data_IF_444386904419
#
_entry.id   IF_444386904419
#
_cell.length_a   1.000
_cell.length_b   1.000
_cell.length_c   1.000
_cell.angle_alpha   90.00
_cell.angle_beta   90.00
_cell.angle_gamma   90.00
#
_symmetry.space_group_name_H-M   'P 1'
#
loop_
_entity.id
_entity.type
_entity.pdbx_description
1 polymer ?
#
# COMPACT_ATOMS: atom_id res chain seq x y z
N UNK A 1 -55.75 -23.73 3.71
CA UNK A 1 -54.68 -23.13 3.75
C UNK A 1 -53.57 -23.62 3.10
N UNK A 2 -53.62 -23.63 2.17
CA UNK A 2 -52.23 -23.96 1.19
C UNK A 2 -50.97 -23.92 1.83
N UNK A 3 -50.67 -25.32 1.39
CA UNK A 3 -49.20 -25.95 2.11
C UNK A 3 -47.94 -24.94 1.33
N UNK A 4 -47.37 -24.30 2.35
CA UNK A 4 -45.58 -23.55 1.80
C UNK A 4 -45.22 -24.04 1.26
N UNK A 5 -44.67 -23.86 -0.05
CA UNK A 5 -44.07 -24.33 -1.43
C UNK A 5 -43.08 -24.53 -0.75
N UNK A 6 -41.98 -25.49 -1.40
CA UNK A 6 -40.40 -25.65 -0.98
C UNK A 6 -39.50 -23.85 -2.02
N UNK A 7 -40.51 -23.63 -2.58
CA UNK A 7 -39.76 -22.56 -3.39
C UNK A 7 -40.30 -20.93 -2.21
N UNK A 8 -41.41 -21.15 -1.60
CA UNK A 8 -41.57 -19.70 -0.72
C UNK A 8 -40.35 -20.12 0.24
N UNK A 9 -39.95 -20.85 0.78
CA UNK A 9 -39.05 -21.22 1.80
C UNK A 9 -37.49 -20.82 1.46
N UNK A 10 -37.43 -21.15 0.35
CA UNK A 10 -36.08 -20.08 -0.41
C UNK A 10 -36.04 -19.09 -0.58
N UNK A 11 -36.79 -18.46 -0.98
CA UNK A 11 -37.44 -16.50 -1.17
C UNK A 11 -36.92 -15.94 0.27
N UNK A 12 -37.66 -16.46 1.34
CA UNK A 12 -37.35 -15.96 2.38
C UNK A 12 -35.37 -16.22 3.17
N UNK A 13 -35.04 -17.61 2.53
CA UNK A 13 -33.78 -17.49 2.81
C UNK A 13 -32.75 -16.63 1.88
N UNK A 14 -33.07 -16.47 0.69
CA UNK A 14 -32.22 -15.23 -0.14
C UNK A 14 -32.46 -14.14 0.57
N UNK A 15 -33.95 -13.67 0.51
CA UNK A 15 -34.40 -12.77 1.49
C UNK A 15 -33.18 -12.00 2.61
N UNK A 16 -33.29 -12.75 3.36
CA UNK A 16 -32.30 -12.54 4.97
C UNK A 16 -30.60 -12.66 4.22
N UNK A 17 -30.92 -13.50 3.30
CA UNK A 17 -28.85 -14.25 2.95
C UNK A 17 -28.61 -12.79 2.09
N UNK A 18 -29.26 -11.99 0.91
CA UNK A 18 -28.84 -11.06 0.34
C UNK A 18 -28.21 -9.82 1.36
N UNK A 19 -28.64 -9.03 2.10
CA UNK A 19 -28.24 -8.03 2.84
C UNK A 19 -27.02 -8.75 3.60
N UNK A 20 -26.78 -9.89 4.19
CA UNK A 20 -25.52 -10.75 5.03
C UNK A 20 -24.39 -10.59 3.87
N UNK A 21 -24.62 -11.13 2.52
CA UNK A 21 -23.48 -11.09 1.75
C UNK A 21 -23.09 -9.87 1.58
N UNK A 22 -24.45 -8.85 1.25
CA UNK A 22 -23.82 -7.39 0.89
C UNK A 22 -22.34 -7.28 2.00
N UNK A 23 -23.32 -7.31 3.46
CA UNK A 23 -22.18 -6.55 4.48
C UNK A 23 -20.79 -7.55 4.65
N UNK A 24 -20.96 -8.58 4.31
CA UNK A 24 -19.56 -9.41 4.42
C UNK A 24 -18.51 -9.07 3.34
N UNK A 25 -19.34 -9.13 1.61
CA UNK A 25 -18.25 -8.31 0.68
C UNK A 25 -17.74 -7.24 0.84
N UNK A 26 -18.53 -6.35 1.37
CA UNK A 26 -18.11 -4.98 1.57
C UNK A 26 -16.86 -4.96 2.48
N UNK A 27 -17.19 -5.58 3.90
CA UNK A 27 -16.10 -5.70 4.71
C UNK A 27 -14.65 -6.76 4.08
N UNK A 28 -14.84 -7.62 3.14
CA UNK A 28 -13.73 -8.53 2.37
C UNK A 28 -12.65 -6.99 1.81
N UNK A 29 -13.64 -6.63 0.98
CA UNK A 29 -13.15 -5.23 0.15
C UNK A 29 -12.15 -4.42 0.83
N UNK A 30 -13.50 -4.00 2.12
CA UNK A 30 -12.34 -2.88 2.72
C UNK A 30 -11.65 -2.99 3.52
N UNK A 31 -11.02 -4.43 4.09
CA UNK A 31 -10.14 -4.92 4.38
C UNK A 31 -8.85 -5.08 3.58
N UNK A 32 -9.23 -5.28 2.20
CA UNK A 32 -8.21 -5.70 1.45
C UNK A 32 -7.53 -4.38 1.20
N UNK A 33 -8.59 -3.70 0.33
CA UNK A 33 -8.30 -2.16 0.31
C UNK A 33 -7.40 -1.26 1.56
N UNK A 34 -7.94 -1.67 2.86
CA UNK A 34 -7.02 -0.65 4.02
C UNK A 34 -5.42 -1.33 4.26
N UNK A 35 -5.36 -2.78 4.30
CA UNK A 35 -4.19 -3.69 4.28
C UNK A 35 -3.38 -2.50 3.29
N UNK A 36 -4.10 -2.18 2.08
CA UNK A 36 -3.13 -1.86 0.59
C UNK A 36 -2.75 -0.13 0.98
N UNK A 37 -3.78 0.45 1.56
CA UNK A 37 -3.23 1.64 2.02
C UNK A 37 -2.21 1.64 2.88
N UNK A 38 -2.00 1.09 4.07
CA UNK A 38 -1.37 0.59 5.20
C UNK A 38 0.30 0.37 4.59
N UNK A 39 0.60 -0.38 3.62
CA UNK A 39 1.43 -0.83 2.39
C UNK A 39 1.98 0.36 2.30
N UNK A 40 1.13 1.20 1.23
CA UNK A 40 1.40 2.27 0.71
C UNK A 40 2.53 2.89 1.28
N UNK A 41 1.79 3.50 2.64
CA UNK A 41 2.08 4.58 3.65
C UNK A 41 3.46 3.86 4.10
N UNK A 42 3.75 2.54 4.18
CA UNK A 42 4.82 2.12 4.78
C UNK A 42 6.39 2.66 4.01
N UNK A 43 5.96 2.05 2.44
CA UNK A 43 6.58 2.50 1.69
C UNK A 43 6.48 3.79 1.22
N UNK A 44 5.99 5.02 1.46
CA UNK A 44 5.85 6.50 1.50
C UNK A 44 6.96 6.83 2.81
N UNK A 45 6.87 6.40 4.06
CA UNK A 45 7.67 6.71 5.31
C UNK A 45 9.12 5.88 4.80
N UNK A 46 9.56 4.90 4.24
CA UNK A 46 10.75 4.43 3.84
C UNK A 46 11.46 5.28 3.34
N UNK A 47 10.67 5.66 2.16
CA UNK A 47 11.39 6.53 0.86
C UNK A 47 11.74 7.94 1.39
N UNK A 48 10.61 8.25 2.14
CA UNK A 48 10.84 9.40 3.15
C UNK A 48 12.15 9.83 3.97
N UNK A 49 12.55 8.32 4.18
CA UNK A 49 13.74 8.63 5.48
C UNK A 49 14.59 8.40 4.08
N UNK A 50 14.81 7.71 3.07
CA UNK A 50 15.93 7.27 2.23
C UNK A 50 16.14 8.27 1.51
N UNK A 51 15.39 9.55 1.27
CA UNK A 51 15.48 10.46 0.68
C UNK A 51 16.12 11.30 1.62
N UNK A 52 16.24 11.48 2.50
CA UNK A 52 16.57 12.30 3.59
C UNK A 52 18.37 12.22 3.58
N UNK A 53 19.06 13.30 3.94
CA UNK A 53 20.57 13.20 4.44
C UNK A 53 21.03 12.37 5.13
N UNK A 54 21.96 11.77 4.82
CA UNK A 54 22.24 10.40 6.07
C UNK A 54 23.42 10.76 6.22
N UNK A 55 23.32 10.52 7.77
CA UNK A 55 23.86 10.97 9.12
C UNK A 55 24.41 9.75 10.05
N UNK A 56 25.30 9.89 11.09
CA UNK A 56 25.65 8.62 11.24
C UNK A 56 24.66 8.20 12.24
N UNK A 57 23.59 9.21 12.88
CA UNK A 57 22.77 9.02 13.99
C UNK A 57 21.20 8.10 13.24
N UNK A 58 21.16 8.76 11.48
CA UNK A 58 20.22 8.03 11.00
C UNK A 58 20.43 6.56 10.28
N UNK A 59 21.62 6.21 10.45
CA UNK A 59 21.92 4.84 9.78
C UNK A 59 21.20 3.01 9.87
N UNK A 60 20.55 3.53 11.30
CA UNK A 60 19.68 2.62 12.17
C UNK A 60 18.49 2.63 11.23
N UNK A 61 17.68 3.71 10.98
CA UNK A 61 16.78 4.21 10.91
C UNK A 61 16.74 3.60 8.91
N UNK A 62 17.81 4.24 8.24
CA UNK A 62 17.61 3.60 7.24
C UNK A 62 17.77 2.16 6.89
N UNK A 63 18.56 1.20 7.61
CA UNK A 63 18.41 0.13 7.82
C UNK A 63 17.13 -0.24 7.69
N UNK A 64 16.32 0.21 8.56
CA UNK A 64 14.43 0.22 8.77
C UNK A 64 13.72 0.21 7.76
N UNK A 65 14.26 1.42 6.69
CA UNK A 65 13.50 1.73 5.91
C UNK A 65 13.53 1.02 4.42
N UNK A 66 14.80 0.35 4.46
CA UNK A 66 15.29 -0.31 3.26
C UNK A 66 14.86 -2.00 3.85
N UNK A 67 14.27 -2.39 5.13
CA UNK A 67 13.90 -3.55 5.45
C UNK A 67 11.91 -3.61 5.02
N UNK A 68 11.68 -2.43 5.19
CA UNK A 68 10.54 -1.94 5.48
C UNK A 68 10.30 -1.98 3.66
N UNK A 69 11.07 -1.67 2.51
CA UNK A 69 11.10 -1.84 0.99
C UNK A 69 11.02 -2.77 0.64
N UNK A 70 11.88 -3.47 1.13
CA UNK A 70 12.27 -5.36 1.26
C UNK A 70 10.74 -5.95 1.09
N UNK A 71 10.53 -5.65 1.94
CA UNK A 71 9.19 -6.63 2.92
C UNK A 71 8.15 -6.39 2.04
N UNK A 72 7.32 -4.99 1.73
CA UNK A 72 6.32 -4.50 0.77
C UNK A 72 6.78 -4.79 -0.83
N UNK A 73 7.65 -4.84 -0.97
CA UNK A 73 7.84 -4.86 -2.98
C UNK A 73 8.29 -6.69 -3.37
N UNK A 74 7.68 -6.98 -4.13
CA UNK A 74 7.80 -8.29 -4.92
C UNK A 74 9.51 -8.36 -5.57
N UNK A 75 9.91 -7.27 -5.67
CA UNK A 75 11.48 -7.17 -5.82
C UNK A 75 12.12 -6.69 -5.07
N UNK A 76 13.37 -8.08 -4.44
CA UNK A 76 13.92 -7.53 -3.35
C UNK A 76 15.00 -6.36 -4.11
N UNK A 77 15.82 -5.59 -2.87
CA UNK A 77 16.97 -5.04 -3.89
C UNK A 77 18.18 -5.47 -3.64
N UNK A 78 19.28 -5.64 -4.27
CA UNK A 78 20.30 -6.40 -4.28
C UNK A 78 20.75 -5.76 -3.22
N UNK A 79 22.22 -6.65 -2.92
CA UNK A 79 23.09 -6.12 -1.58
C UNK A 79 23.86 -4.54 -2.47
N UNK A 80 24.45 -4.07 -3.88
CA UNK A 80 24.89 -3.17 -4.08
C UNK A 80 23.87 -1.82 -3.85
N UNK A 81 22.01 -1.61 -4.08
CA UNK A 81 21.58 -0.92 -4.32
C UNK A 81 21.57 -0.19 -2.45
N UNK A 82 20.71 -1.65 -1.68
CA UNK A 82 21.26 -1.41 -0.04
C UNK A 82 22.51 -0.64 0.14
N UNK A 83 23.56 -1.32 -0.42
CA UNK A 83 24.84 -0.02 0.28
C UNK A 83 24.70 1.18 -0.17
N UNK A 84 24.41 0.97 -1.49
CA UNK A 84 24.22 2.83 -1.99
C UNK A 84 23.31 3.53 -1.35
N UNK A 85 21.93 3.05 -1.03
CA UNK A 85 20.85 3.56 -0.15
C UNK A 85 21.24 3.79 0.92
N UNK A 86 22.39 2.68 1.73
CA UNK A 86 22.79 3.58 3.31
C UNK A 86 23.33 4.68 3.67
N UNK A 87 24.68 5.14 1.87
CA UNK A 87 25.09 6.07 1.99
C UNK A 87 24.35 7.49 1.29
N UNK A 88 23.74 7.29 0.80
CA UNK A 88 23.21 8.27 -0.70
C UNK A 88 21.88 8.14 -0.30
N UNK A 89 21.46 9.75 -0.36
CA UNK A 89 20.11 9.85 -0.60
C UNK A 89 19.72 10.00 -1.98
N UNK A 90 17.94 9.25 -1.80
CA UNK A 90 17.30 9.05 -3.09
C UNK A 90 16.66 10.34 -3.52
N UNK A 91 17.36 11.12 -4.54
CA UNK A 91 17.02 12.09 -5.39
C UNK A 91 15.92 11.91 -6.17
N UNK A 92 14.33 12.11 -5.96
CA UNK A 92 13.36 12.28 -7.39
C UNK A 92 13.17 13.68 -7.79
N UNK A 93 14.13 13.91 -8.33
CA UNK A 93 13.85 14.74 -9.12
C UNK A 93 14.70 14.57 -10.67
N UNK A 94 14.71 15.01 -11.57
CA UNK A 94 15.32 14.78 -12.84
C UNK A 94 16.57 15.79 -12.90
N UNK A 95 17.59 15.39 -13.90
CA UNK A 95 18.47 16.38 -14.16
C UNK A 95 18.85 17.62 -14.13
N UNK A 96 17.59 18.58 -14.20
CA UNK A 96 17.42 19.98 -14.87
C UNK A 96 16.84 19.76 -12.83
N UNK A 97 16.48 19.28 -12.13
CA UNK A 97 16.42 19.42 -10.93
C UNK A 97 15.00 19.84 -10.20
N UNK A 98 13.97 19.59 -10.87
CA UNK A 98 12.28 19.66 -11.03
C UNK A 98 11.48 18.03 -10.47
N UNK A 99 10.86 18.26 -9.86
CA UNK A 99 10.37 17.12 -9.21
C UNK A 99 9.81 16.23 -10.39
N UNK A 100 9.70 14.98 -10.55
CA UNK A 100 9.01 14.02 -11.18
C UNK A 100 7.66 14.21 -10.63
N UNK A 101 6.84 14.38 -12.25
CA UNK A 101 5.88 14.56 -12.29
C UNK A 101 4.85 13.70 -13.25
N UNK A 102 3.87 13.35 -12.98
CA UNK A 102 2.93 12.83 -13.92
C UNK A 102 2.84 13.23 -14.50
N UNK A 103 1.88 12.69 -15.78
CA UNK A 103 1.42 13.36 -17.05
C UNK A 103 0.88 14.66 -17.11
N UNK A 104 -0.36 14.26 -16.31
CA UNK A 104 -0.88 16.04 -15.02
C UNK A 104 -0.07 16.98 -14.91
N UNK A 105 1.34 16.82 -14.81
CA UNK A 105 2.20 17.76 -13.85
C UNK A 105 2.09 17.93 -12.38
N UNK A 106 1.17 16.56 -11.82
CA UNK A 106 1.24 16.58 -10.23
C UNK A 106 2.88 15.99 -9.92
N UNK A 107 3.15 16.46 -9.04
CA UNK A 107 4.20 15.44 -8.19
C UNK A 107 4.19 14.04 -7.97
N UNK A 108 4.88 13.36 -8.58
CA UNK A 108 4.80 11.90 -7.81
C UNK A 108 4.90 11.65 -6.66
N UNK A 109 5.51 12.71 -6.09
CA UNK A 109 5.76 12.72 -4.46
C UNK A 109 5.58 13.97 -3.47
N UNK A 110 4.99 14.00 -2.51
CA UNK A 110 4.58 15.36 -1.70
C UNK A 110 3.74 16.09 -2.44
N UNK A 111 3.08 15.80 -1.50
CA UNK A 111 1.86 17.09 -1.73
C UNK A 111 2.11 18.58 -1.51
#
# INVERSE_FOLDING_TARGET
MTKKDNWDKIKIVFTILTPIAIIFSGYFINVTLQENEIKVKYVEIAVRILSSKPTEETSALRNWAIDLLNENSNVKLDSLAIDELLKTPIYLIDDAGNFLTDSEGNRLWGN
#
